data_IF_501909166585
#
_entry.id   IF_501909166585
#
_cell.length_a   1.000
_cell.length_b   1.000
_cell.length_c   1.000
_cell.angle_alpha   90.00
_cell.angle_beta   90.00
_cell.angle_gamma   90.00
#
_symmetry.space_group_name_H-M   'P 1'
#
loop_
_entity.id
_entity.type
_entity.pdbx_description
1 polymer ?
#
# COMPACT_ATOMS: atom_id res chain seq x y z
N UNK A 1 5.41 -31.26 -21.07
CA UNK A 1 6.49 -30.24 -21.25
C UNK A 1 6.79 -28.67 -22.01
N UNK A 2 6.19 -28.87 -23.20
CA UNK A 2 6.13 -27.27 -23.36
C UNK A 2 4.97 -26.70 -22.92
N UNK A 3 4.18 -26.60 -22.49
CA UNK A 3 3.37 -25.96 -21.71
C UNK A 3 3.59 -25.57 -20.37
N UNK A 4 4.74 -26.82 -19.68
CA UNK A 4 5.24 -26.72 -18.14
C UNK A 4 6.65 -25.38 -18.64
N UNK A 5 7.20 -25.38 -19.75
CA UNK A 5 8.20 -24.23 -20.14
C UNK A 5 8.13 -22.94 -20.02
N UNK A 6 6.52 -22.89 -20.60
CA UNK A 6 5.90 -22.09 -20.81
C UNK A 6 5.51 -21.13 -19.07
N UNK A 7 5.22 -22.41 -18.34
CA UNK A 7 4.86 -22.26 -16.79
C UNK A 7 6.07 -21.21 -16.05
N UNK A 8 7.64 -21.70 -16.41
CA UNK A 8 8.11 -21.76 -15.80
C UNK A 8 8.99 -20.14 -16.25
N UNK A 9 8.94 -19.95 -17.61
CA UNK A 9 9.69 -18.59 -18.00
C UNK A 9 8.24 -17.46 -17.41
N UNK A 10 6.98 -17.86 -17.71
CA UNK A 10 5.96 -16.51 -17.25
C UNK A 10 6.29 -16.20 -15.70
N UNK A 11 6.82 -17.32 -14.70
CA UNK A 11 7.10 -17.38 -12.93
C UNK A 11 8.14 -16.44 -12.97
N UNK A 12 9.27 -16.45 -13.90
CA UNK A 12 10.45 -15.69 -13.78
C UNK A 12 10.93 -14.50 -14.11
N UNK A 13 9.52 -13.94 -15.27
CA UNK A 13 9.72 -12.87 -15.96
C UNK A 13 8.46 -12.04 -14.90
N UNK A 14 7.89 -12.71 -14.03
CA UNK A 14 6.87 -12.38 -13.20
C UNK A 14 7.76 -11.46 -12.12
N UNK A 15 8.55 -12.51 -11.22
CA UNK A 15 9.58 -11.77 -10.35
C UNK A 15 10.60 -10.74 -10.78
N UNK A 16 10.95 -10.99 -11.95
CA UNK A 16 11.69 -10.25 -12.75
C UNK A 16 10.67 -8.33 -12.56
N UNK A 17 9.88 -9.27 -12.88
CA UNK A 17 8.87 -7.87 -13.34
C UNK A 17 8.56 -6.79 -12.14
N UNK A 18 8.61 -7.62 -11.17
CA UNK A 18 8.34 -7.23 -9.64
C UNK A 18 9.91 -6.53 -9.19
N UNK A 19 10.97 -7.18 -9.09
CA UNK A 19 12.23 -6.70 -9.01
C UNK A 19 12.29 -4.96 -9.72
N UNK A 20 11.96 -5.02 -10.61
CA UNK A 20 11.60 -3.93 -11.86
C UNK A 20 10.61 -2.82 -11.42
N UNK A 21 10.24 -3.14 -10.33
CA UNK A 21 8.63 -2.32 -10.00
C UNK A 21 9.32 -2.06 -8.27
N UNK A 22 10.24 -2.19 -7.99
CA UNK A 22 10.39 -1.63 -6.63
C UNK A 22 10.98 -0.30 -6.82
N UNK A 23 10.48 0.92 -6.28
CA UNK A 23 10.42 2.50 -6.20
C UNK A 23 11.65 2.60 -5.36
N UNK A 24 11.03 2.20 -3.99
CA UNK A 24 11.72 2.39 -2.41
C UNK A 24 12.33 1.12 -2.27
N UNK A 25 13.36 1.10 -1.66
CA UNK A 25 13.53 -0.13 -0.93
C UNK A 25 13.30 -0.72 0.43
N UNK A 26 13.02 -2.03 0.74
CA UNK A 26 12.05 -2.28 1.86
C UNK A 26 13.13 -1.94 3.19
N UNK A 27 14.13 -1.11 3.33
CA UNK A 27 14.72 -0.95 4.01
C UNK A 27 15.10 0.36 4.41
N UNK A 28 16.06 0.49 6.20
CA UNK A 28 16.20 1.85 6.01
C UNK A 28 14.54 2.51 6.70
N UNK A 29 15.22 4.16 6.64
CA UNK A 29 14.64 5.04 6.74
C UNK A 29 14.40 5.95 5.55
N UNK A 30 13.95 5.16 4.73
CA UNK A 30 13.44 6.63 3.41
C UNK A 30 12.26 7.46 4.21
N UNK A 31 12.87 8.64 3.08
CA UNK A 31 11.70 9.94 3.23
C UNK A 31 10.86 9.75 2.17
N UNK A 32 10.01 10.18 2.54
CA UNK A 32 8.40 9.79 1.40
C UNK A 32 7.77 10.94 2.04
N UNK A 33 7.66 12.25 0.77
CA UNK A 33 6.74 13.29 1.09
C UNK A 33 5.16 13.11 0.65
N UNK A 34 4.30 13.32 1.53
CA UNK A 34 2.72 13.09 1.65
C UNK A 34 2.19 14.33 1.24
N UNK A 35 1.93 15.08 0.00
CA UNK A 35 1.19 15.87 -0.11
C UNK A 35 -0.41 16.04 -0.39
N UNK A 36 -0.79 16.85 0.90
CA UNK A 36 -2.09 17.20 0.85
C UNK A 36 -2.87 17.69 0.01
N UNK A 37 -4.17 17.36 -0.87
CA UNK A 37 -4.48 17.85 -1.92
C UNK A 37 -6.13 18.42 -1.62
N UNK A 38 -6.51 19.75 -1.69
CA UNK A 38 -7.87 20.31 -2.15
C UNK A 38 -8.35 20.56 -3.58
N UNK A 39 -9.25 20.08 -4.04
CA UNK A 39 -9.56 20.96 -5.22
C UNK A 39 -10.32 22.29 -4.86
N UNK A 40 -10.74 22.61 -6.00
CA UNK A 40 -11.62 23.54 -6.23
C UNK A 40 -13.04 23.69 -5.27
N UNK A 41 -13.72 22.80 -5.52
CA UNK A 41 -15.05 22.41 -4.90
C UNK A 41 -14.81 21.50 -3.88
N UNK A 42 -13.89 20.68 -3.41
CA UNK A 42 -13.09 19.99 -2.28
C UNK A 42 -12.51 20.19 -1.55
N UNK A 43 -12.24 20.38 -0.34
CA UNK A 43 -11.34 20.62 0.77
C UNK A 43 -11.33 19.67 1.95
N UNK A 44 -10.08 19.38 2.30
CA UNK A 44 -9.89 18.67 3.26
C UNK A 44 -10.68 18.86 4.86
N UNK A 45 -11.15 18.08 4.95
CA UNK A 45 -11.94 18.32 6.49
C UNK A 45 -11.17 17.66 8.12
N UNK A 46 -10.90 16.49 7.57
CA UNK A 46 -10.05 15.89 8.97
C UNK A 46 -9.41 16.84 9.56
N UNK A 47 -9.71 17.12 11.07
CA UNK A 47 -8.95 18.00 11.63
C UNK A 47 -9.07 17.59 12.98
N UNK A 48 -8.28 16.60 13.38
CA UNK A 48 -8.74 16.74 15.23
C UNK A 48 -7.83 16.77 16.12
N UNK A 49 -6.85 17.60 15.54
CA UNK A 49 -5.98 18.51 16.61
C UNK A 49 -6.08 19.71 16.76
N UNK A 50 -5.76 20.39 17.35
CA UNK A 50 -5.64 22.13 17.81
C UNK A 50 -4.49 22.88 16.86
N UNK A 51 -3.65 21.52 16.11
CA UNK A 51 -2.43 22.34 15.24
C UNK A 51 -2.75 22.09 13.73
N UNK A 52 -3.81 21.43 13.50
CA UNK A 52 -4.50 21.45 12.34
C UNK A 52 -4.18 20.64 11.05
N UNK A 53 -4.33 20.54 9.91
CA UNK A 53 -4.65 19.43 9.02
C UNK A 53 -3.23 18.11 9.07
N UNK A 54 -2.03 19.60 9.12
CA UNK A 54 -0.78 19.01 8.87
C UNK A 54 -0.05 18.05 10.39
N UNK A 55 -0.53 18.69 11.41
CA UNK A 55 -0.09 18.16 12.19
C UNK A 55 -1.28 16.59 12.30
N UNK A 56 -2.41 16.32 11.95
CA UNK A 56 -3.46 15.45 12.00
C UNK A 56 -2.69 14.19 11.12
N UNK A 57 -1.63 14.90 9.82
CA UNK A 57 -1.85 13.93 9.08
C UNK A 57 -0.18 13.19 9.27
N UNK A 58 0.58 14.47 9.92
CA UNK A 58 1.88 14.05 10.60
C UNK A 58 1.65 12.32 11.37
N UNK A 59 1.02 12.77 12.31
CA UNK A 59 0.74 11.95 13.56
C UNK A 59 0.11 10.24 12.53
N UNK A 60 -1.09 10.58 11.44
CA UNK A 60 -1.41 9.46 11.11
C UNK A 60 -0.41 8.76 10.00
N UNK A 61 0.83 9.40 9.61
CA UNK A 61 1.58 8.31 9.05
C UNK A 61 2.63 8.62 9.83
N UNK A 62 3.12 9.07 10.54
CA UNK A 62 4.40 8.56 11.71
C UNK A 62 4.23 8.39 13.04
N UNK A 63 3.06 8.59 13.30
CA UNK A 63 3.10 8.04 15.07
C UNK A 63 3.09 9.34 16.05
N UNK A 64 2.99 9.17 17.49
CA UNK A 64 3.17 10.08 17.74
C UNK A 64 4.62 9.92 18.64
N UNK A 65 5.60 10.73 18.34
CA UNK A 65 6.94 10.92 19.02
C UNK A 65 6.95 10.55 20.25
N UNK A 66 6.38 10.65 21.00
CA UNK A 66 6.11 10.09 22.42
C UNK A 66 5.73 8.48 22.86
N UNK A 67 6.00 7.33 21.76
CA UNK A 67 5.63 6.15 22.00
C UNK A 67 4.64 5.70 22.54
N UNK A 68 3.52 6.81 22.00
CA UNK A 68 1.83 6.26 22.06
C UNK A 68 1.42 5.92 20.57
N UNK A 69 1.07 4.99 20.52
CA UNK A 69 0.58 4.60 19.33
C UNK A 69 -0.58 5.63 19.38
N UNK A 70 -0.37 5.93 17.82
CA UNK A 70 -1.56 7.20 17.35
C UNK A 70 -3.03 5.86 17.09
N UNK A 71 -3.77 6.47 17.68
CA UNK A 71 -5.06 6.27 17.52
C UNK A 71 -6.58 6.96 17.02
N UNK A 72 -5.84 8.14 16.16
CA UNK A 72 -6.54 8.75 15.29
C UNK A 72 -7.84 8.21 14.67
N UNK A 73 -8.92 8.41 14.42
CA UNK A 73 -9.80 7.94 13.50
C UNK A 73 -10.33 6.46 13.80
N UNK A 74 -9.64 6.03 15.10
CA UNK A 74 -9.97 4.75 16.12
C UNK A 74 -8.56 3.70 15.17
N UNK A 75 -7.98 4.01 14.42
CA UNK A 75 -7.08 3.36 13.72
C UNK A 75 -6.20 2.50 14.92
N UNK A 76 -5.18 1.68 14.59
CA UNK A 76 -4.53 0.69 15.62
C UNK A 76 -2.95 1.32 16.10
N UNK A 77 -2.94 2.15 14.95
CA UNK A 77 -1.08 2.92 14.90
C UNK A 77 -1.56 3.83 13.68
N UNK A 78 -0.09 4.54 13.66
CA UNK A 78 0.56 5.03 12.38
C UNK A 78 0.60 4.10 10.88
N UNK A 79 0.67 4.67 9.89
CA UNK A 79 1.72 3.45 8.80
C UNK A 79 2.87 3.60 9.01
N UNK A 80 3.21 4.23 9.46
CA UNK A 80 5.09 4.24 9.83
C UNK A 80 4.84 2.74 11.39
N UNK A 81 3.52 2.92 11.91
CA UNK A 81 4.00 1.80 13.21
C UNK A 81 3.43 0.31 12.70
N UNK A 82 2.66 0.07 11.41
CA UNK A 82 2.60 -0.77 10.20
C UNK A 82 3.53 -1.18 10.17
N UNK A 83 4.06 -0.71 9.11
CA UNK A 83 5.49 -0.94 8.54
C UNK A 83 6.86 -1.17 9.33
N UNK A 84 6.90 -0.99 10.76
CA UNK A 84 7.84 -1.24 11.56
C UNK A 84 7.51 -2.43 12.50
N UNK A 85 6.25 -2.94 12.18
CA UNK A 85 5.89 -3.88 13.22
C UNK A 85 5.73 -5.21 11.65
N UNK A 86 5.64 -4.88 10.85
CA UNK A 86 5.34 -6.00 9.62
C UNK A 86 7.63 -6.90 9.28
N UNK A 87 7.65 -5.43 9.23
CA UNK A 87 9.35 -5.62 8.58
C UNK A 87 10.44 -6.07 9.93
N UNK A 88 9.65 -5.89 11.20
CA UNK A 88 10.77 -6.57 12.32
C UNK A 88 11.82 -5.11 12.47
N UNK A 89 11.03 -3.77 12.13
CA UNK A 89 12.08 -2.51 12.30
C UNK A 89 12.74 -2.62 11.27
N UNK A 90 12.94 -3.35 10.08
CA UNK A 90 14.25 -3.28 9.12
C UNK A 90 13.78 -2.05 8.25
N UNK A 91 12.53 -1.47 8.30
CA UNK A 91 11.73 -0.39 7.02
C UNK A 91 10.84 0.49 8.08
N UNK A 92 11.59 1.26 8.39
CA UNK A 92 11.06 2.38 9.05
C UNK A 92 10.48 4.12 8.08
N UNK A 93 9.55 4.24 7.55
CA UNK A 93 9.40 5.41 6.47
C UNK A 93 9.50 6.66 7.61
N UNK A 94 10.04 7.40 6.64
CA UNK A 94 9.81 8.95 7.56
C UNK A 94 8.92 9.70 6.67
N UNK A 95 7.62 10.21 7.04
CA UNK A 95 6.63 10.45 6.18
C UNK A 95 6.99 11.65 6.15
N UNK A 96 6.91 12.86 5.22
CA UNK A 96 6.84 14.80 5.31
C UNK A 96 5.80 14.89 4.53
N UNK A 97 4.89 16.02 6.06
CA UNK A 97 3.45 16.06 5.26
C UNK A 97 3.90 17.34 4.65
N UNK A 98 3.07 17.96 3.46
CA UNK A 98 3.37 19.13 2.74
C UNK A 98 1.93 19.35 2.54
N UNK A 99 1.95 21.07 2.22
CA UNK A 99 0.77 21.49 1.62
C UNK A 99 -0.57 21.67 3.22
N UNK A 100 -1.92 21.82 2.98
CA UNK A 100 -2.45 21.69 1.75
C UNK A 100 -2.40 22.45 0.55
N UNK A 101 -1.89 21.69 -0.44
CA UNK A 101 -2.11 22.40 -1.88
C UNK A 101 -3.34 22.71 -2.76
N UNK A 102 -3.77 23.41 -3.35
CA UNK A 102 -5.11 23.70 -4.31
C UNK A 102 -5.49 23.57 -5.60
N UNK A 103 -5.85 22.53 -5.85
CA UNK A 103 -6.04 22.74 -7.55
C UNK A 103 -7.13 23.61 -8.04
N UNK A 104 -6.92 23.84 -8.95
CA UNK A 104 -7.44 24.57 -9.93
C UNK A 104 -8.95 24.45 -10.02
N UNK A 105 -9.27 23.10 -10.65
CA UNK A 105 -10.34 22.23 -10.96
C UNK A 105 -11.33 21.39 -10.21
N UNK A 106 -12.47 21.22 -10.02
CA UNK A 106 -12.83 20.06 -9.33
C UNK A 106 -12.53 18.92 -9.26
N UNK A 107 -12.42 18.13 -8.10
CA UNK A 107 -12.34 16.35 -8.00
C UNK A 107 -12.40 15.76 -9.01
N UNK A 108 -13.82 16.00 -9.94
CA UNK A 108 -14.75 14.95 -10.71
C UNK A 108 -14.05 15.72 -12.08
N UNK A 109 -13.09 16.51 -12.50
CA UNK A 109 -12.34 16.67 -13.61
C UNK A 109 -11.31 15.90 -13.51
N UNK A 110 -10.24 15.41 -12.24
CA UNK A 110 -9.43 14.61 -12.20
C UNK A 110 -10.16 13.19 -12.04
N UNK A 111 -10.90 13.08 -11.57
CA UNK A 111 -11.23 11.91 -11.44
C UNK A 111 -12.24 10.78 -12.83
N UNK A 112 -12.54 11.88 -13.68
CA UNK A 112 -13.13 11.43 -15.01
C UNK A 112 -12.65 9.87 -15.77
N UNK A 113 -13.66 8.99 -16.05
CA UNK A 113 -13.13 7.46 -16.18
C UNK A 113 -13.49 7.91 -18.34
N UNK A 114 -12.95 6.89 -18.09
CA UNK A 114 -13.21 7.15 -19.84
C UNK A 114 -14.15 6.37 -20.31
N UNK A 115 -14.91 6.32 -21.28
CA UNK A 115 -15.93 5.69 -21.69
C UNK A 115 -15.42 4.15 -21.95
N UNK A 116 -14.00 3.81 -22.37
CA UNK A 116 -13.97 2.35 -22.30
C UNK A 116 -13.55 2.01 -20.90
N UNK A 117 -13.88 2.78 -19.98
CA UNK A 117 -13.65 1.86 -18.94
C UNK A 117 -12.49 2.11 -17.88
N UNK A 118 -11.03 2.69 -18.37
CA UNK A 118 -10.22 3.39 -17.92
C UNK A 118 -10.53 4.33 -16.77
N UNK A 119 -9.71 3.91 -15.76
CA UNK A 119 -10.22 4.57 -14.91
C UNK A 119 -9.49 6.37 -14.67
N UNK A 120 -9.86 7.60 -14.02
CA UNK A 120 -9.19 8.87 -13.66
C UNK A 120 -8.39 9.14 -14.97
N UNK A 121 -8.70 9.58 -16.20
CA UNK A 121 -7.69 9.45 -17.18
C UNK A 121 -6.65 10.83 -17.15
N UNK A 122 -7.35 11.92 -16.31
CA UNK A 122 -6.56 12.76 -15.84
C UNK A 122 -5.62 12.62 -14.34
N UNK A 123 -5.69 11.45 -14.17
CA UNK A 123 -4.32 11.22 -12.76
C UNK A 123 -2.94 12.06 -12.91
N UNK A 124 -2.52 11.91 -14.04
CA UNK A 124 -1.23 11.94 -14.22
C UNK A 124 -1.12 13.59 -14.28
N UNK A 125 -1.78 14.39 -15.14
CA UNK A 125 -2.39 15.72 -14.50
C UNK A 125 -2.82 16.63 -13.32
N UNK A 126 -3.26 15.89 -12.32
CA UNK A 126 -3.60 15.96 -10.99
C UNK A 126 -2.10 15.75 -9.84
N UNK A 127 -1.44 14.63 -10.07
CA UNK A 127 -0.43 14.77 -9.78
C UNK A 127 0.76 15.85 -10.31
N UNK A 128 0.83 15.98 -11.39
CA UNK A 128 1.54 17.30 -12.29
C UNK A 128 1.31 18.48 -11.31
N UNK A 129 -0.10 18.87 -11.27
CA UNK A 129 -0.47 20.06 -10.54
C UNK A 129 -0.19 20.01 -8.94
N UNK A 130 -0.51 19.23 -8.23
CA UNK A 130 -0.13 18.93 -6.93
C UNK A 130 1.67 18.64 -6.82
N UNK A 131 2.23 18.42 -7.57
CA UNK A 131 4.16 18.48 -7.65
C UNK A 131 4.66 19.66 -7.92
N UNK A 132 4.14 20.41 -9.04
CA UNK A 132 4.26 22.10 -9.05
C UNK A 132 4.14 22.67 -7.97
N UNK A 133 2.81 22.84 -6.95
CA UNK A 133 2.83 23.51 -5.84
C UNK A 133 3.65 23.02 -4.86
N UNK A 134 3.84 21.87 -4.95
CA UNK A 134 5.03 21.13 -3.53
C UNK A 134 6.05 21.21 -4.05
N UNK A 135 6.54 21.63 -4.89
CA UNK A 135 8.20 21.40 -5.22
C UNK A 135 8.54 22.87 -5.16
N UNK A 136 7.17 24.24 -4.65
CA UNK A 136 7.48 25.41 -4.50
C UNK A 136 7.75 25.98 -2.93
N UNK A 137 6.93 24.67 -2.40
CA UNK A 137 6.76 24.77 -0.67
C UNK A 137 8.82 24.37 -0.21
N UNK A 138 8.83 23.22 -0.86
CA UNK A 138 9.83 22.45 -0.32
C UNK A 138 11.60 22.57 -1.73
N UNK A 139 11.99 23.74 -1.31
CA UNK A 139 13.05 24.04 -1.92
C UNK A 139 14.02 23.38 -2.44
N UNK A 140 14.60 22.03 -1.42
CA UNK A 140 15.14 21.25 -1.81
C UNK A 140 14.68 19.82 -1.97
N UNK A 141 13.24 19.85 -2.64
CA UNK A 141 12.66 18.89 -2.83
C UNK A 141 13.16 17.28 -3.09
N UNK A 142 14.21 17.98 -4.48
CA UNK A 142 15.27 16.77 -5.18
C UNK A 142 15.55 16.03 -4.17
N UNK A 143 16.57 16.52 -3.70
CA UNK A 143 17.78 16.37 -2.49
C UNK A 143 17.17 15.58 -1.50
N UNK A 144 15.95 15.81 -1.05
CA UNK A 144 15.18 15.47 0.29
C UNK A 144 14.42 13.98 -0.12
N UNK A 145 14.37 13.72 -1.24
CA UNK A 145 13.32 12.78 -1.00
C UNK A 145 14.01 11.93 -2.01
N UNK A 146 15.05 11.83 -2.68
CA UNK A 146 16.11 10.96 -3.64
C UNK A 146 16.75 10.35 -2.13
N UNK A 147 16.04 9.01 -2.25
CA UNK A 147 16.66 7.83 -1.13
C UNK A 147 18.05 7.57 -1.26
N UNK A 148 18.13 7.16 -2.85
CA UNK A 148 19.06 6.01 -3.14
C UNK A 148 20.23 7.00 -3.65
N UNK A 149 20.06 8.84 -4.50
CA UNK A 149 21.05 9.03 -4.83
C UNK A 149 21.21 9.15 -6.57
N UNK A 150 19.82 8.40 -6.90
CA UNK A 150 20.07 8.33 -8.79
C UNK A 150 19.71 9.64 -9.69
N UNK A 151 19.05 10.66 -8.56
CA UNK A 151 18.83 11.93 -9.13
C UNK A 151 17.11 12.65 -9.25
N UNK A 152 16.42 10.83 -8.81
CA UNK A 152 14.54 10.91 -8.80
C UNK A 152 14.67 10.86 -7.41
N UNK A 153 13.07 11.28 -7.81
CA UNK A 153 12.20 11.10 -6.51
C UNK A 153 11.68 9.42 -6.05
N UNK A 154 11.71 9.15 -5.31
CA UNK A 154 11.04 7.35 -5.47
C UNK A 154 9.99 7.47 -5.69
N UNK A 155 8.96 8.05 -4.83
CA UNK A 155 7.61 8.00 -4.89
C UNK A 155 7.36 9.34 -3.68
N UNK A 156 6.24 9.77 -4.66
CA UNK A 156 5.29 10.84 -3.73
C UNK A 156 4.06 10.41 -3.75
N UNK A 157 3.91 10.81 -2.52
CA UNK A 157 2.28 10.13 -1.92
C UNK A 157 1.26 11.44 -2.15
N UNK A 158 0.12 10.78 -2.30
CA UNK A 158 -1.25 12.01 -2.12
C UNK A 158 -1.87 11.68 -1.14
N UNK A 159 -2.70 12.30 -0.49
CA UNK A 159 -3.78 12.36 0.31
C UNK A 159 -4.92 13.59 -0.06
N UNK A 160 -6.08 12.90 -0.72
CA UNK A 160 -6.87 14.27 -1.66
C UNK A 160 -7.82 14.43 -0.33
N UNK A 161 -8.99 15.56 -0.64
CA UNK A 161 -10.02 15.56 -0.11
C UNK A 161 -10.72 14.82 -0.57
N UNK A 162 -12.20 14.70 -0.01
CA UNK A 162 -13.39 13.44 -0.18
C UNK A 162 -13.11 12.21 -0.35
N UNK A 163 -14.10 11.54 -0.82
CA UNK A 163 -14.25 9.90 -0.75
C UNK A 163 -13.84 9.65 -1.84
N UNK A 164 -13.25 8.43 -2.06
CA UNK A 164 -12.64 7.58 -3.09
C UNK A 164 -13.46 6.74 -4.44
N UNK A 165 -13.39 6.64 -5.60
CA UNK A 165 -14.38 6.10 -5.89
C UNK A 165 -14.53 4.71 -5.93
N UNK A 166 -13.35 4.14 -5.13
CA UNK A 166 -13.25 2.76 -4.53
C UNK A 166 -14.52 2.08 -3.84
N UNK A 167 -15.16 3.27 -2.75
CA UNK A 167 -16.00 3.08 -2.30
C UNK A 167 -17.74 2.89 -2.51
N UNK A 168 -18.17 2.31 -2.26
CA UNK A 168 -19.81 1.61 -2.09
C UNK A 168 -20.79 3.00 -2.59
N UNK A 169 -21.10 3.35 -3.95
CA UNK A 169 -21.99 4.34 -4.49
C UNK A 169 -21.48 5.52 -3.84
N UNK A 170 -20.17 5.85 -4.06
CA UNK A 170 -19.46 6.73 -4.03
C UNK A 170 -19.16 6.81 -6.26
N UNK A 171 -19.68 8.17 -6.95
CA UNK A 171 -19.69 8.46 -8.38
C UNK A 171 -18.59 8.20 -8.50
N UNK A 172 -18.53 7.82 -9.72
CA UNK A 172 -17.80 7.41 -10.58
C UNK A 172 -16.48 9.00 -11.67
N UNK A 173 -16.71 9.91 -11.22
CA UNK A 173 -15.77 10.98 -11.30
C UNK A 173 -15.13 11.37 -9.98
N UNK A 174 -15.12 10.44 -8.57
CA UNK A 174 -14.28 11.01 -7.59
C UNK A 174 -12.91 9.75 -7.83
N UNK A 175 -11.74 10.02 -7.29
CA UNK A 175 -10.69 9.69 -7.75
C UNK A 175 -10.25 7.91 -7.17
N UNK A 176 -10.17 6.97 -7.97
CA UNK A 176 -9.50 6.14 -7.26
C UNK A 176 -8.06 6.10 -6.77
N UNK A 177 -8.21 5.39 -5.47
CA UNK A 177 -6.93 5.42 -4.86
C UNK A 177 -5.92 4.01 -5.48
N UNK A 178 -4.80 4.71 -5.80
CA UNK A 178 -3.83 3.38 -7.02
C UNK A 178 -2.10 4.23 -6.98
N UNK A 179 -1.29 3.40 -7.25
CA UNK A 179 -0.11 3.48 -7.61
C UNK A 179 0.00 3.71 -9.00
N UNK A 180 0.69 4.66 -9.66
CA UNK A 180 1.11 5.01 -10.93
C UNK A 180 2.92 5.27 -10.96
N UNK A 181 3.08 4.24 -11.63
CA UNK A 181 4.69 3.86 -11.83
C UNK A 181 4.77 4.50 -13.53
N UNK A 182 4.94 6.26 -13.40
CA UNK A 182 4.68 6.69 -14.51
C UNK A 182 6.05 8.05 -14.20
N UNK A 183 7.63 8.14 -14.63
CA UNK A 183 7.99 9.36 -14.30
C UNK A 183 7.96 10.19 -14.91
N UNK A 184 7.53 11.71 -14.00
CA UNK A 184 6.92 12.65 -14.35
C UNK A 184 8.47 13.71 -13.82
N UNK A 185 8.43 14.63 -14.54
CA UNK A 185 9.80 15.64 -14.35
C UNK A 185 8.84 16.89 -13.95
N UNK A 186 8.98 17.68 -12.70
CA UNK A 186 8.05 18.83 -12.57
C UNK A 186 9.21 19.86 -12.39
N UNK A 187 9.53 21.23 -12.59
CA UNK A 187 10.44 22.08 -11.82
C UNK A 187 11.71 21.61 -12.01
N UNK A 188 12.06 20.90 -12.63
CA UNK A 188 13.35 20.11 -12.60
C UNK A 188 13.75 18.90 -11.96
N UNK A 189 12.22 18.74 -11.32
CA UNK A 189 12.09 17.48 -10.18
C UNK A 189 11.63 16.14 -10.90
N UNK A 190 12.36 14.99 -11.24
CA UNK A 190 11.63 13.93 -11.48
C UNK A 190 11.01 13.10 -10.30
N UNK A 191 9.93 12.77 -10.57
CA UNK A 191 9.21 11.67 -9.70
C UNK A 191 9.29 9.77 -10.38
N UNK A 192 9.13 9.00 -9.47
CA UNK A 192 9.55 7.83 -10.54
C UNK A 192 8.17 7.00 -10.51
N UNK A 193 7.44 7.73 -9.15
CA UNK A 193 6.42 6.50 -8.53
C UNK A 193 5.20 7.40 -7.83
N UNK A 194 4.14 7.81 -8.47
CA UNK A 194 3.20 8.37 -7.72
C UNK A 194 2.12 7.32 -7.14
N UNK A 195 1.84 7.88 -5.90
CA UNK A 195 0.64 6.70 -5.57
C UNK A 195 -0.55 7.88 -4.44
N UNK A 196 -1.59 7.44 -4.24
CA UNK A 196 -3.14 8.31 -3.55
C UNK A 196 -3.81 7.53 -2.79
N UNK A 197 -4.64 8.06 -2.18
CA UNK A 197 -5.56 7.64 -1.30
C UNK A 197 -6.25 9.00 -0.67
N UNK A 198 -7.39 8.81 -0.22
CA UNK A 198 -8.86 9.44 0.17
C UNK A 198 -8.71 9.75 1.80
N UNK A 199 -8.92 11.22 1.87
CA UNK A 199 -9.23 11.74 3.17
C UNK A 199 -10.23 11.01 3.93
N UNK A 200 -11.30 10.98 3.17
CA UNK A 200 -12.53 10.55 3.55
C UNK A 200 -12.24 8.63 3.21
N UNK A 201 -13.48 8.07 3.66
CA UNK A 201 -14.04 6.77 3.66
C UNK A 201 -15.59 6.83 3.68
N UNK A 202 -16.71 5.77 3.29
CA UNK A 202 -17.90 5.81 3.60
C UNK A 202 -18.41 4.79 4.34
N UNK A 203 -18.57 5.00 5.54
CA UNK A 203 -18.70 4.22 6.39
C UNK A 203 -20.20 3.77 6.43
N UNK A 204 -20.84 3.00 7.54
CA UNK A 204 -22.34 2.66 7.30
C UNK A 204 -23.55 3.67 8.09
N UNK A 205 -22.56 4.42 9.24
CA UNK A 205 -23.54 5.89 9.20
C UNK A 205 -22.94 7.16 8.46
N UNK A 206 -22.54 7.13 7.81
CA UNK A 206 -21.88 8.52 6.77
C UNK A 206 -20.31 8.51 6.33
N UNK A 207 -20.21 9.76 5.88
CA UNK A 207 -18.40 9.85 5.63
C UNK A 207 -17.50 9.68 7.36
N UNK A 208 -16.67 8.93 6.85
CA UNK A 208 -15.66 9.00 8.36
C UNK A 208 -14.18 8.74 7.57
N UNK A 209 -13.16 9.37 8.80
CA UNK A 209 -11.95 9.88 8.17
C UNK A 209 -11.88 8.07 8.25
N UNK A 210 -10.28 8.26 6.40
CA UNK A 210 -10.04 6.97 6.47
C UNK A 210 -9.35 6.39 7.29
N UNK A 211 -8.93 4.94 7.56
CA UNK A 211 -7.84 4.21 8.11
C UNK A 211 -6.73 4.42 7.31
N UNK A 212 -5.59 4.10 8.28
CA UNK A 212 -4.53 3.69 7.24
C UNK A 212 -4.22 2.92 6.24
N UNK A 213 -5.75 2.18 6.17
CA UNK A 213 -4.92 0.58 5.32
C UNK A 213 -4.75 0.59 3.97
N UNK A 214 -5.55 1.63 3.27
CA UNK A 214 -5.55 1.72 1.68
C UNK A 214 -3.85 2.76 1.62
N UNK A 215 -3.28 3.57 2.31
CA UNK A 215 -2.44 4.00 2.35
C UNK A 215 -0.91 3.20 2.69
N UNK A 216 -1.30 1.75 3.54
CA UNK A 216 -0.65 0.76 3.76
C UNK A 216 -0.45 -0.10 2.36
N UNK A 217 -1.28 -0.49 1.63
CA UNK A 217 -1.48 -1.10 0.46
C UNK A 217 -0.58 0.06 -0.73
N UNK A 218 -1.39 1.03 -0.66
CA UNK A 218 -0.43 1.73 -2.02
C UNK A 218 1.10 1.94 -2.18
N UNK A 219 1.65 2.15 -0.75
CA UNK A 219 3.09 2.45 -0.30
C UNK A 219 3.82 0.78 -0.82
N UNK A 220 3.15 -0.27 -0.27
CA UNK A 220 3.56 -2.01 -0.42
C UNK A 220 3.45 -2.05 -1.86
N UNK A 221 2.57 -1.54 -2.99
CA UNK A 221 3.04 -1.63 -4.14
C UNK A 221 4.57 -0.69 -4.63
N UNK A 222 4.70 0.72 -3.84
CA UNK A 222 6.34 1.07 -4.20
C UNK A 222 7.17 0.19 -3.41
N UNK A 223 6.93 -0.79 -2.46
CA UNK A 223 7.81 -1.38 -2.20
C UNK A 223 8.05 -3.20 -3.30
N UNK A 224 7.52 -3.34 -4.41
CA UNK A 224 7.18 -4.17 -4.84
C UNK A 224 6.28 -5.50 -4.72
N UNK A 225 5.37 -5.34 -4.10
CA UNK A 225 4.34 -5.94 -3.85
C UNK A 225 3.27 -5.83 -4.90
N UNK A 226 2.69 -6.94 -5.88
CA UNK A 226 2.03 -7.10 -6.62
C UNK A 226 0.51 -7.28 -5.71
N UNK A 227 -0.72 -6.95 -6.49
CA UNK A 227 -1.79 -6.67 -6.06
C UNK A 227 -2.11 -8.54 -5.97
N UNK A 228 -2.89 -9.06 -4.93
CA UNK A 228 -3.11 -10.04 -4.56
C UNK A 228 -4.37 -11.07 -4.94
N UNK A 229 -5.54 -9.88 -5.46
CA UNK A 229 -6.70 -9.81 -6.42
C UNK A 229 -6.88 -10.32 -7.67
N UNK A 230 -7.94 -10.87 -8.06
CA UNK A 230 -7.58 -11.03 -9.11
C UNK A 230 -8.52 -10.14 -10.34
N UNK A 231 -7.43 -9.02 -10.86
CA UNK A 231 -7.97 -8.10 -11.86
C UNK A 231 -8.71 -8.19 -12.85
N UNK A 232 -9.17 -9.45 -13.17
CA UNK A 232 -10.38 -9.75 -14.14
C UNK A 232 -11.38 -10.11 -13.61
N UNK A 233 -11.64 -10.07 -12.09
CA UNK A 233 -12.92 -10.58 -11.48
C UNK A 233 -12.87 -12.42 -11.68
N UNK A 234 -12.63 -12.99 -12.18
CA UNK A 234 -13.05 -14.42 -12.57
C UNK A 234 -12.91 -14.99 -11.46
N UNK A 235 -11.92 -14.89 -10.00
CA UNK A 235 -11.51 -16.29 -9.34
C UNK A 235 -11.74 -15.36 -7.95
N UNK A 236 -12.03 -15.47 -7.10
CA UNK A 236 -11.18 -15.24 -5.54
C UNK A 236 -9.84 -15.25 -5.36
N UNK A 237 -9.27 -14.28 -5.15
CA UNK A 237 -7.73 -13.47 -4.69
C UNK A 237 -7.58 -14.10 -3.19
N UNK A 238 -6.85 -13.63 -2.43
CA UNK A 238 -6.67 -13.71 -0.93
C UNK A 238 -7.66 -13.11 -0.05
N UNK A 239 -8.45 -12.46 -0.70
CA UNK A 239 -9.25 -11.09 -0.17
C UNK A 239 -8.95 -10.72 1.23
N UNK A 240 -9.52 -11.03 2.28
CA UNK A 240 -9.19 -9.97 3.99
C UNK A 240 -7.58 -10.69 4.53
N UNK A 241 -7.53 -11.94 3.75
CA UNK A 241 -5.76 -11.91 4.28
C UNK A 241 -4.74 -11.85 3.59
N UNK A 242 -4.59 -10.70 2.57
CA UNK A 242 -3.80 -9.87 2.18
C UNK A 242 -4.19 -8.48 2.42
N UNK A 243 -3.18 -7.48 2.40
CA UNK A 243 -3.33 -6.08 2.67
C UNK A 243 -3.51 -5.78 0.77
N UNK A 244 -2.27 -6.93 0.39
CA UNK A 244 -2.60 -6.58 -1.17
C UNK A 244 -3.95 -7.11 -1.85
N UNK A 245 -5.40 -7.51 -1.34
CA UNK A 245 -6.19 -7.66 -1.44
C UNK A 245 -7.28 -7.01 -0.65
N UNK A 246 -7.95 -7.55 -0.29
CA UNK A 246 -9.15 -6.76 0.13
C UNK A 246 -8.67 -6.23 2.08
N UNK A 247 -7.85 -6.60 2.43
CA UNK A 247 -7.07 -6.74 3.82
C UNK A 247 -7.08 -5.47 4.33
N UNK A 248 -6.59 -4.50 3.32
CA UNK A 248 -6.37 -2.81 3.31
C UNK A 248 -8.18 -2.50 4.30
N UNK A 249 -9.09 -3.01 3.72
CA UNK A 249 -10.31 -2.66 4.33
C UNK A 249 -10.67 -3.17 5.65
N UNK A 250 -9.65 -4.34 6.28
CA UNK A 250 -9.80 -4.88 7.43
C UNK A 250 -10.55 -3.43 8.59
N UNK A 251 -11.81 -3.60 9.45
CA UNK A 251 -11.64 -2.56 10.74
C UNK A 251 -12.33 -1.16 9.61
N UNK A 252 -12.68 -1.45 8.40
CA UNK A 252 -12.76 0.00 7.58
C UNK A 252 -11.22 0.72 7.48
N UNK A 253 -10.37 -0.07 7.30
CA UNK A 253 -8.92 0.14 7.00
C UNK A 253 -8.01 0.76 8.21
N UNK A 254 -9.04 0.60 9.51
CA UNK A 254 -7.84 1.14 10.30
C UNK A 254 -7.25 0.20 11.37
N UNK A 255 -7.94 -1.32 11.20
CA UNK A 255 -6.90 -2.17 11.50
C UNK A 255 -6.56 -2.84 9.97
N UNK A 256 -5.57 -2.30 9.16
CA UNK A 256 -5.63 -3.52 7.88
C UNK A 256 -4.73 -4.75 8.74
N UNK A 257 -5.15 -5.54 8.37
CA UNK A 257 -4.19 -7.17 8.17
C UNK A 257 -3.28 -7.01 7.87
N UNK A 258 -1.83 -7.71 8.89
CA UNK A 258 -0.57 -7.70 8.89
C UNK A 258 -0.21 -8.26 7.03
N UNK A 259 1.04 -8.21 6.49
CA UNK A 259 1.66 -8.95 5.59
C UNK A 259 1.60 -10.51 5.35
N UNK A 260 1.15 -10.94 4.69
CA UNK A 260 1.49 -12.91 4.91
C UNK A 260 2.57 -12.78 5.20
N UNK A 261 2.86 -14.19 5.15
CA UNK A 261 4.20 -14.56 5.24
C UNK A 261 5.03 -14.70 3.86
N UNK A 262 3.86 -14.97 2.67
CA UNK A 262 4.58 -15.19 1.35
C UNK A 262 5.34 -12.97 1.13
N UNK A 263 4.41 -12.24 1.44
CA UNK A 263 4.67 -11.27 1.04
C UNK A 263 6.06 -10.07 2.21
N UNK A 264 5.60 -10.98 3.00
CA UNK A 264 7.53 -10.32 4.33
C UNK A 264 8.50 -11.28 3.50
N UNK A 265 8.76 -12.36 3.28
CA UNK A 265 9.63 -13.19 2.20
C UNK A 265 10.21 -12.46 0.91
N UNK A 266 9.03 -12.04 0.01
CA UNK A 266 9.15 -11.13 -1.21
C UNK A 266 10.29 -9.71 -0.65
N UNK A 267 9.98 -9.33 0.54
CA UNK A 267 10.18 -8.16 0.49
C UNK A 267 11.93 -8.01 1.43
N UNK A 268 12.18 -9.32 2.20
CA UNK A 268 13.35 -10.19 2.39
C UNK A 268 13.05 -9.60 3.81
N UNK A 269 11.98 -9.51 4.58
CA UNK A 269 12.06 -9.16 6.13
C UNK A 269 11.93 -10.56 6.83
N UNK A 270 11.27 -11.49 6.29
CA UNK A 270 11.21 -12.69 7.37
C UNK A 270 11.18 -14.03 6.36
N UNK A 271 12.35 -14.21 5.93
CA UNK A 271 12.55 -15.14 5.15
C UNK A 271 11.41 -16.67 5.18
N UNK A 272 10.92 -17.16 4.67
CA UNK A 272 10.13 -18.59 5.16
C UNK A 272 11.12 -19.86 5.02
N UNK A 273 10.45 -20.93 6.33
CA UNK A 273 11.05 -21.96 6.71
C UNK A 273 11.23 -22.89 5.46
N UNK A 274 12.18 -23.47 5.01
CA UNK A 274 11.56 -24.86 3.69
C UNK A 274 11.55 -26.13 4.90
N UNK A 275 10.29 -26.85 4.46
CA UNK A 275 10.25 -28.39 5.24
C UNK A 275 11.14 -29.25 4.29
N UNK A 276 12.18 -29.70 4.07
CA UNK A 276 12.64 -30.58 3.00
C UNK A 276 12.30 -32.19 3.35
N UNK A 277 11.58 -32.57 4.63
CA UNK A 277 10.86 -33.60 4.93
C UNK A 277 9.86 -33.95 5.76
N UNK A 278 9.23 -35.29 5.78
CA UNK A 278 8.07 -34.70 6.66
C UNK A 278 8.47 -34.56 8.59
N UNK A 279 7.37 -34.02 8.65
CA UNK A 279 8.25 -33.08 10.40
C UNK A 279 6.43 -32.57 10.92
N UNK A 280 6.72 -32.25 11.87
CA UNK A 280 5.72 -31.50 13.22
C UNK A 280 6.43 -29.86 13.17
N UNK A 281 5.60 -29.19 13.29
CA UNK A 281 6.11 -27.73 13.59
C UNK A 281 5.09 -27.60 14.22
N UNK A 282 5.32 -26.44 14.96
CA UNK A 282 4.67 -25.60 15.71
C UNK A 282 4.24 -23.88 15.14
N UNK A 283 3.13 -23.80 14.30
CA UNK A 283 2.86 -22.83 14.06
C UNK A 283 2.27 -21.88 14.85
N UNK A 284 2.90 -20.61 15.09
CA UNK A 284 3.18 -19.50 15.94
C UNK A 284 2.07 -18.37 15.23
N UNK A 285 1.34 -17.63 15.27
CA UNK A 285 0.78 -16.21 14.69
C UNK A 285 1.63 -15.25 14.26
N UNK A 286 1.70 -14.92 12.77
CA UNK A 286 2.75 -14.42 12.39
C UNK A 286 2.97 -12.65 13.14
N UNK A 287 1.64 -12.21 13.79
CA UNK A 287 1.45 -11.15 14.26
C UNK A 287 1.91 -11.70 15.67
N UNK A 288 2.53 -12.55 16.58
CA UNK A 288 3.19 -13.13 17.70
C UNK A 288 4.88 -13.33 17.40
N UNK A 289 5.04 -13.34 16.29
CA UNK A 289 6.50 -13.41 15.96
C UNK A 289 6.59 -15.22 15.85
N UNK A 290 5.29 -15.47 14.63
CA UNK A 290 5.86 -16.44 14.20
C UNK A 290 6.27 -16.62 13.04
N UNK A 291 6.53 -17.31 12.36
CA UNK A 291 7.18 -17.66 10.62
C UNK A 291 6.42 -18.41 9.77
N UNK A 292 6.38 -17.80 8.43
CA UNK A 292 5.79 -19.06 7.81
C UNK A 292 6.64 -20.27 6.89
N UNK A 293 5.96 -21.18 6.58
CA UNK A 293 6.55 -22.57 6.46
C UNK A 293 6.52 -22.55 4.58
N UNK A 294 7.45 -23.00 3.95
CA UNK A 294 7.58 -23.72 2.81
C UNK A 294 7.62 -25.15 2.25
N UNK A 295 6.47 -25.34 2.08
CA UNK A 295 6.51 -26.93 1.46
C UNK A 295 6.72 -26.41 -0.25
N UNK A 296 7.77 -27.23 -0.90
CA UNK A 296 8.03 -27.46 -2.41
C UNK A 296 7.87 -28.39 -2.94
N UNK A 297 7.28 -28.38 -3.86
CA UNK A 297 6.74 -29.61 -5.23
C UNK A 297 7.91 -30.26 -5.71
N UNK A 298 8.89 -30.88 -5.09
CA UNK A 298 10.12 -32.18 -5.49
C UNK A 298 10.15 -32.10 -7.19
N UNK A 299 8.87 -32.34 -7.82
CA UNK A 299 8.57 -32.39 -9.12
C UNK A 299 9.02 -31.53 -9.84
N UNK A 300 8.48 -29.96 -8.90
CA UNK A 300 8.33 -28.71 -9.97
C UNK A 300 8.86 -27.98 -8.37
N UNK A 301 9.82 -27.07 -8.47
CA UNK A 301 10.41 -26.12 -7.49
C UNK A 301 9.85 -24.96 -7.66
N UNK A 302 9.08 -24.53 -8.43
CA UNK A 302 8.20 -23.17 -8.50
C UNK A 302 7.33 -23.55 -8.25
N UNK A 303 6.18 -24.65 -8.27
CA UNK A 303 4.94 -24.70 -6.90
C UNK A 303 5.51 -25.46 -5.65
N UNK A 304 5.15 -24.42 -4.48
CA UNK A 304 5.04 -24.67 -3.23
C UNK A 304 3.49 -23.86 -2.81
N UNK A 305 3.69 -25.02 -1.27
CA UNK A 305 2.82 -24.30 -0.28
C UNK A 305 3.34 -23.04 0.61
N UNK A 306 2.86 -22.31 0.87
CA UNK A 306 3.28 -21.38 2.48
C UNK A 306 2.08 -21.82 3.37
N UNK A 307 2.48 -22.13 4.31
CA UNK A 307 1.78 -22.18 5.75
C UNK A 307 2.06 -21.47 6.46
N UNK A 308 0.71 -20.56 7.43
CA UNK A 308 0.70 -19.61 8.02
C UNK A 308 -0.05 -19.56 9.46
N UNK A 309 -0.25 -19.01 10.38
CA UNK A 309 -0.86 -18.92 11.43
C UNK A 309 -1.38 -17.57 11.18
N UNK A 310 -2.64 -17.55 11.17
CA UNK A 310 -3.47 -15.86 11.39
C UNK A 310 -4.23 -15.86 12.65
N UNK A 311 -3.85 -15.29 13.26
CA UNK A 311 -5.00 -15.02 14.80
C UNK A 311 -5.13 -13.52 14.69
N UNK A 312 -6.39 -13.20 15.77
CA UNK A 312 -6.50 -12.24 16.23
C UNK A 312 -5.85 -11.29 17.16
N UNK A 313 -4.54 -11.26 16.57
CA UNK A 313 -3.45 -10.00 17.55
C UNK A 313 -2.75 -9.39 16.92
N UNK A 314 -1.90 -8.50 17.76
CA UNK A 314 -1.34 -7.65 15.95
C UNK A 314 -2.17 -7.01 15.36
N UNK A 315 -1.82 -7.01 13.71
CA UNK A 315 -2.75 -5.84 12.67
C UNK A 315 -3.52 -6.86 12.13
N UNK A 316 -3.32 -8.38 12.91
CA UNK A 316 -4.25 -9.37 12.11
C UNK A 316 -5.53 -9.36 13.30
N UNK A 317 -5.48 -8.21 14.33
CA UNK A 317 -6.83 -7.99 15.39
C UNK A 317 -8.29 -7.70 14.38
N UNK A 318 -7.98 -7.21 13.11
CA UNK A 318 -9.27 -6.78 12.04
C UNK A 318 -9.78 -8.01 11.47
N UNK A 319 -9.01 -9.16 11.29
CA UNK A 319 -9.36 -10.33 10.59
C UNK A 319 -10.79 -10.82 10.88
N UNK A 320 -12.10 -10.72 9.78
CA UNK A 320 -13.19 -11.53 10.21
C UNK A 320 -12.79 -12.85 11.50
N UNK A 321 -12.03 -13.77 10.58
CA UNK A 321 -11.87 -14.83 11.24
C UNK A 321 -10.72 -14.95 11.74
N UNK A 322 -10.35 -16.32 12.84
CA UNK A 322 -8.68 -16.69 13.07
C UNK A 322 -8.66 -18.24 12.39
N UNK A 323 -7.60 -18.12 11.43
CA UNK A 323 -7.72 -19.44 11.08
C UNK A 323 -5.88 -20.29 11.04
N UNK A 324 -5.70 -21.16 10.89
CA UNK A 324 -4.57 -21.81 10.53
C UNK A 324 -4.94 -21.94 9.11
N UNK A 325 -4.11 -20.78 8.50
CA UNK A 325 -3.93 -20.84 6.71
C UNK A 325 -3.26 -21.55 5.74
N UNK A 326 -3.44 -22.47 5.51
CA UNK A 326 -2.74 -23.24 3.84
C UNK A 326 -3.51 -22.49 2.84
N UNK A 327 -2.41 -21.61 2.51
CA UNK A 327 -2.49 -21.39 1.17
C UNK A 327 -2.01 -22.39 -0.29
N UNK A 328 -2.67 -23.00 -0.70
CA UNK A 328 -2.45 -23.87 -1.40
C UNK A 328 -1.37 -23.55 -2.27
N UNK A 329 -0.70 -24.51 -3.47
CA UNK A 329 0.07 -23.79 -4.32
C UNK A 329 -0.44 -22.79 -5.13
N UNK A 330 0.17 -21.52 -4.63
CA UNK A 330 0.46 -20.28 -5.18
C UNK A 330 0.90 -20.91 -6.68
N UNK A 331 0.12 -21.53 -7.34
CA UNK A 331 0.50 -20.88 -8.66
C UNK A 331 0.31 -19.14 -7.90
N UNK A 332 0.71 -18.58 -8.13
CA UNK A 332 0.55 -16.91 -8.21
C UNK A 332 -0.51 -17.30 -9.07
N UNK A 333 -2.07 -16.36 -9.14
CA UNK A 333 -2.62 -16.55 -9.79
C UNK A 333 -2.48 -15.02 -10.29
N UNK A 334 -1.84 -14.43 -10.80
CA UNK A 334 -0.80 -13.90 -11.69
C UNK A 334 -2.12 -13.66 -12.87
N UNK A 335 -3.11 -13.42 -12.93
CA UNK A 335 -3.82 -12.67 -13.35
C UNK A 335 -3.13 -11.42 -14.05
N UNK A 336 -2.73 -11.51 -15.09
CA UNK A 336 -1.47 -10.86 -15.93
C UNK A 336 -2.87 -9.55 -16.33
#
# INVERSE_FOLDING_TARGET
>A
RLRDREKTASVRAMRASSQDRVAIKPLGSPRIPVILVNFSDEKLTVAETAKGIADYYDKYCNGTRDGILYTGAGSRGAVRDYFAQQSDSLFLPEFEVIGPVTLDKPMAYYGENSPSGAKDIRFSEFCSEALEQATTLVSDFKTRFDNDGNGTVDLAFFIYAGLPESDPGVTEDAIWPKEMIRPMTINGVTVSVTACCSELSKGSSGNQPSGIGTMCHEVSHALGLPDEYDTNYTALGMSYWSLMDSGNYCDNGKTPCGLTAYERDLLGWRPLTVLERSTTVRLRPLEAGGVGYKVVNEANPDEYYVLENRQHVGWDNGLMLSLIHISEPTRPLYIS
#
